data_IF_498895023080
#
_entry.id   IF_498895023080
#
_cell.length_a   1.000
_cell.length_b   1.000
_cell.length_c   1.000
_cell.angle_alpha   90.00
_cell.angle_beta   90.00
_cell.angle_gamma   90.00
#
_symmetry.space_group_name_H-M   'P 1'
#
loop_
_entity.id
_entity.type
_entity.pdbx_description
1 polymer ?
#
# COMPACT_ATOMS: atom_id res chain seq x y z
N UNK A 1 9.59 -9.30 -20.19
CA UNK A 1 9.56 -9.52 -21.65
C UNK A 1 11.13 -10.58 -21.01
N UNK A 2 11.56 -11.40 -22.18
CA UNK A 2 12.57 -12.44 -22.35
C UNK A 2 13.64 -11.45 -22.62
N UNK A 3 13.69 -9.93 -23.26
CA UNK A 3 14.65 -9.62 -23.26
C UNK A 3 14.74 -8.08 -22.63
N UNK A 4 15.65 -7.85 -21.94
CA UNK A 4 16.40 -7.06 -20.90
C UNK A 4 16.05 -5.56 -21.64
N UNK A 5 16.57 -5.58 -22.82
CA UNK A 5 17.03 -4.42 -23.75
C UNK A 5 16.44 -4.60 -25.20
N UNK A 6 15.61 -4.32 -24.86
CA UNK A 6 14.36 -4.81 -26.49
C UNK A 6 14.70 -3.34 -27.38
N UNK A 7 15.09 -3.86 -28.65
CA UNK A 7 15.12 -2.74 -29.76
C UNK A 7 14.30 -1.43 -29.75
N UNK A 8 13.93 -0.43 -29.08
CA UNK A 8 13.42 0.74 -28.86
C UNK A 8 12.77 1.66 -30.01
N UNK A 9 13.44 1.23 -31.09
CA UNK A 9 13.83 2.58 -32.45
C UNK A 9 14.66 1.48 -33.30
N UNK A 10 14.13 2.15 -34.73
CA UNK A 10 14.37 1.77 -35.79
C UNK A 10 14.21 0.00 -36.11
N UNK A 11 14.96 -0.88 -37.24
CA UNK A 11 15.05 -2.09 -37.43
C UNK A 11 15.98 -2.81 -36.48
N UNK A 12 15.13 -3.58 -35.45
CA UNK A 12 16.22 -4.56 -34.77
C UNK A 12 17.16 -5.61 -35.65
N UNK A 13 18.83 -5.52 -34.97
CA UNK A 13 19.81 -6.47 -35.74
C UNK A 13 19.31 -7.74 -36.68
N UNK A 14 19.48 -8.07 -37.67
CA UNK A 14 19.16 -9.47 -38.50
C UNK A 14 19.50 -10.30 -37.37
N UNK A 15 20.78 -10.76 -36.68
CA UNK A 15 20.67 -12.06 -35.54
C UNK A 15 19.17 -12.03 -34.55
N UNK A 16 19.16 -10.76 -34.35
CA UNK A 16 18.12 -10.66 -33.28
C UNK A 16 16.54 -11.06 -34.08
N UNK A 17 16.56 -10.56 -35.00
CA UNK A 17 15.55 -11.16 -35.98
C UNK A 17 15.44 -12.33 -36.05
N UNK A 18 16.43 -13.05 -36.37
CA UNK A 18 16.42 -14.80 -36.92
C UNK A 18 16.16 -15.52 -35.53
N UNK A 19 16.97 -14.90 -34.38
CA UNK A 19 16.51 -15.37 -32.92
C UNK A 19 15.16 -15.50 -32.26
N UNK A 20 14.43 -14.97 -32.92
CA UNK A 20 12.98 -13.93 -32.03
C UNK A 20 12.33 -15.76 -32.21
N UNK A 21 12.20 -16.43 -31.26
CA UNK A 21 11.26 -17.48 -31.60
C UNK A 21 9.89 -17.19 -30.96
N UNK A 22 9.62 -15.52 -30.51
CA UNK A 22 8.40 -15.88 -30.07
C UNK A 22 7.35 -15.26 -31.27
N UNK A 23 6.09 -15.68 -30.76
CA UNK A 23 4.61 -15.49 -31.36
C UNK A 23 4.55 -13.94 -32.17
N UNK A 24 3.78 -13.91 -32.81
CA UNK A 24 3.57 -12.67 -32.81
C UNK A 24 2.25 -11.74 -31.82
N UNK A 25 1.76 -12.85 -30.98
CA UNK A 25 1.03 -12.36 -29.58
C UNK A 25 1.81 -12.04 -28.83
N UNK A 26 2.99 -12.83 -28.35
CA UNK A 26 3.89 -12.48 -27.56
C UNK A 26 4.99 -11.44 -27.59
N UNK A 27 5.02 -10.98 -28.80
CA UNK A 27 5.67 -9.58 -29.63
C UNK A 27 5.16 -8.36 -29.11
N UNK A 28 3.18 -8.59 -29.51
CA UNK A 28 2.51 -7.46 -29.31
C UNK A 28 2.57 -7.19 -27.71
N UNK A 29 2.19 -8.26 -26.87
CA UNK A 29 2.62 -7.76 -25.48
C UNK A 29 3.53 -7.02 -24.95
N UNK A 30 4.46 -7.84 -25.84
CA UNK A 30 5.69 -6.91 -24.97
C UNK A 30 6.34 -5.42 -25.44
N UNK A 31 5.35 -5.38 -26.58
CA UNK A 31 5.67 -4.17 -27.20
C UNK A 31 4.61 -3.31 -26.50
N UNK A 32 3.19 -3.37 -26.20
CA UNK A 32 2.71 -2.43 -25.30
C UNK A 32 3.06 -2.39 -23.69
N UNK A 33 3.92 -3.59 -23.46
CA UNK A 33 4.73 -2.98 -21.84
C UNK A 33 5.82 -2.39 -21.69
N UNK A 34 6.33 -2.40 -22.77
CA UNK A 34 7.20 -1.37 -23.12
C UNK A 34 7.14 -0.27 -23.32
N UNK A 35 5.76 -0.38 -24.06
CA UNK A 35 5.06 1.59 -24.30
C UNK A 35 4.63 2.36 -23.00
N UNK A 36 3.87 1.03 -21.90
CA UNK A 36 3.56 1.04 -20.96
C UNK A 36 4.40 1.70 -19.66
N UNK A 37 5.25 1.39 -19.75
CA UNK A 37 6.76 1.10 -19.15
C UNK A 37 7.36 2.91 -19.46
N UNK A 38 7.42 3.00 -20.24
CA UNK A 38 8.18 3.89 -20.92
C UNK A 38 7.40 5.04 -20.45
N UNK A 39 6.05 5.41 -20.64
CA UNK A 39 5.02 6.25 -19.99
C UNK A 39 5.07 6.04 -18.46
N UNK A 40 4.96 5.08 -18.08
CA UNK A 40 4.94 5.51 -16.28
C UNK A 40 6.70 5.76 -16.12
N UNK A 41 7.70 5.63 -16.63
CA UNK A 41 9.00 6.09 -16.47
C UNK A 41 9.23 7.48 -17.05
N UNK A 42 8.56 8.35 -18.09
CA UNK A 42 8.44 9.62 -18.17
C UNK A 42 8.64 10.64 -17.40
N UNK A 43 7.85 10.88 -16.47
CA UNK A 43 7.60 11.33 -15.12
C UNK A 43 6.36 12.53 -15.51
N UNK A 44 5.95 12.45 -16.38
CA UNK A 44 4.99 13.49 -17.18
C UNK A 44 3.52 12.95 -17.10
N UNK A 45 3.50 12.10 -16.14
CA UNK A 45 2.00 11.60 -15.80
C UNK A 45 1.75 12.66 -14.51
N UNK A 46 0.44 13.00 -14.47
CA UNK A 46 -0.08 13.13 -12.98
C UNK A 46 0.03 12.26 -11.68
N UNK A 47 -0.50 12.83 -10.22
CA UNK A 47 -0.36 12.43 -9.24
C UNK A 47 -1.56 11.98 -9.03
N UNK A 48 -2.00 10.63 -8.31
CA UNK A 48 -3.12 10.16 -7.42
C UNK A 48 -2.98 10.08 -6.50
N UNK A 49 -3.74 10.87 -5.61
CA UNK A 49 -3.82 10.89 -4.21
C UNK A 49 -2.39 11.14 -3.65
N UNK A 50 -1.76 12.30 -4.58
CA UNK A 50 -0.51 13.12 -4.26
C UNK A 50 0.76 11.89 -3.82
N UNK A 51 0.39 10.85 -4.89
CA UNK A 51 1.57 9.91 -5.20
C UNK A 51 2.17 10.10 -6.99
N UNK A 52 3.09 9.90 -7.24
CA UNK A 52 3.12 9.32 -8.60
C UNK A 52 2.58 7.96 -8.87
N UNK A 53 2.34 7.65 -9.93
CA UNK A 53 1.70 5.93 -10.27
C UNK A 53 2.87 5.10 -9.96
N UNK A 54 2.50 4.82 -8.17
CA UNK A 54 3.78 3.65 -7.87
C UNK A 54 2.81 2.62 -7.27
N UNK A 55 4.00 1.49 -7.83
CA UNK A 55 3.11 0.28 -7.22
C UNK A 55 4.15 0.18 -5.53
N UNK A 56 3.11 0.11 -4.67
CA UNK A 56 3.63 -0.15 -2.96
C UNK A 56 3.10 -1.55 -2.44
N UNK A 57 4.38 -1.97 -2.10
CA UNK A 57 4.26 -3.54 -1.55
C UNK A 57 4.78 -3.71 -0.35
N UNK A 58 3.98 -4.13 0.21
CA UNK A 58 5.06 -5.23 1.45
C UNK A 58 4.83 -6.19 1.95
N UNK A 59 5.91 -6.65 2.32
CA UNK A 59 6.33 -8.09 2.65
C UNK A 59 7.70 -8.30 3.78
N UNK A 60 7.76 -9.58 4.13
CA UNK A 60 8.31 -9.45 5.50
C UNK A 60 10.06 -9.53 5.09
N UNK A 61 11.10 -8.66 6.13
CA UNK A 61 12.56 -8.78 6.04
C UNK A 61 13.09 -10.33 5.60
N UNK A 62 12.51 -11.44 6.11
CA UNK A 62 13.28 -12.81 5.85
C UNK A 62 12.62 -13.09 4.43
N UNK A 63 11.35 -12.61 3.73
CA UNK A 63 11.29 -13.05 2.59
C UNK A 63 12.06 -12.48 1.26
N UNK A 64 12.33 -11.09 1.62
CA UNK A 64 13.03 -9.97 0.59
C UNK A 64 14.22 -10.69 1.09
N UNK A 65 15.03 -11.06 2.18
CA UNK A 65 16.83 -11.47 2.16
C UNK A 65 16.52 -12.82 0.84
N UNK A 66 15.60 -13.57 1.64
CA UNK A 66 15.74 -15.00 0.96
C UNK A 66 15.35 -15.06 -0.52
N UNK A 67 15.09 -13.98 -0.82
CA UNK A 67 14.38 -13.58 -2.16
C UNK A 67 12.92 -14.71 -2.68
N UNK A 68 12.51 -15.08 -1.59
CA UNK A 68 11.49 -16.60 -1.70
C UNK A 68 10.08 -16.06 -1.01
N UNK A 69 9.09 -16.13 -1.67
CA UNK A 69 7.83 -15.87 -0.92
C UNK A 69 6.72 -14.59 -1.90
N UNK A 70 6.28 -13.99 -1.24
CA UNK A 70 5.40 -12.36 -1.80
C UNK A 70 5.32 -10.82 -1.32
N UNK A 71 4.67 -10.36 -1.39
CA UNK A 71 4.38 -9.31 -1.57
C UNK A 71 3.36 -9.11 -1.80
N UNK A 72 2.58 -8.14 -0.79
CA UNK A 72 0.97 -7.90 -0.57
C UNK A 72 1.26 -6.35 -1.38
N UNK A 73 0.69 -5.84 -2.67
CA UNK A 73 0.26 -4.94 -3.15
C UNK A 73 -0.57 -3.28 -2.19
N UNK A 74 -0.59 -2.62 -2.15
CA UNK A 74 -1.87 -1.66 -1.25
C UNK A 74 -3.06 -1.69 -2.16
N UNK A 75 -3.12 -2.07 -3.32
CA UNK A 75 -4.22 -2.77 -4.07
C UNK A 75 -4.98 -4.36 -3.72
N UNK A 76 -4.34 -5.00 -2.42
CA UNK A 76 -4.90 -6.17 -2.19
C UNK A 76 -4.28 -7.86 -3.17
N UNK A 77 -3.12 -6.79 -3.75
CA UNK A 77 -2.82 -8.59 -5.09
C UNK A 77 -1.53 -8.84 -4.63
N UNK A 78 -1.68 -9.94 -4.61
CA UNK A 78 -0.05 -10.92 -3.99
C UNK A 78 0.86 -10.94 -5.00
N UNK A 79 1.72 -10.24 -5.05
CA UNK A 79 2.75 -10.72 -6.20
C UNK A 79 4.02 -11.70 -5.55
N UNK A 80 4.83 -12.02 -6.10
CA UNK A 80 5.38 -13.38 -6.41
C UNK A 80 6.53 -12.66 -5.97
N UNK A 81 7.74 -12.72 -5.25
CA UNK A 81 9.34 -11.89 -5.20
C UNK A 81 9.99 -12.50 -6.26
N UNK A 82 9.98 -12.93 -6.82
CA UNK A 82 11.05 -12.61 -8.32
C UNK A 82 9.93 -11.39 -9.22
N UNK A 83 8.76 -11.14 -9.25
CA UNK A 83 8.39 -9.90 -10.13
C UNK A 83 8.87 -8.69 -8.74
N UNK A 84 8.65 -9.13 -7.88
CA UNK A 84 8.87 -7.54 -6.73
C UNK A 84 9.95 -7.29 -7.27
N UNK A 85 11.25 -8.26 -7.24
CA UNK A 85 13.07 -7.74 -7.60
C UNK A 85 12.94 -7.06 -8.49
N UNK A 86 12.14 -8.13 -9.90
CA UNK A 86 12.23 -7.28 -10.94
C UNK A 86 11.39 -6.12 -11.53
N UNK A 87 10.61 -5.56 -10.65
CA UNK A 87 10.38 -4.12 -10.59
C UNK A 87 10.69 -3.34 -9.78
N UNK A 88 11.26 -3.86 -8.64
CA UNK A 88 12.19 -3.06 -8.17
C UNK A 88 13.54 -2.63 -8.69
N UNK A 89 13.91 -3.41 -9.67
CA UNK A 89 15.38 -2.71 -10.60
C UNK A 89 15.03 -1.53 -11.07
N UNK A 90 14.50 -0.99 -11.59
CA UNK A 90 13.80 0.10 -12.32
C UNK A 90 13.23 0.89 -10.98
N UNK A 91 12.65 0.58 -10.01
CA UNK A 91 12.10 1.71 -8.99
C UNK A 91 13.36 2.66 -8.80
N UNK A 92 12.40 3.88 -7.93
CA UNK A 92 13.02 4.67 -6.71
C UNK A 92 12.63 3.98 -5.45
N UNK A 93 14.04 3.50 -4.94
CA UNK A 93 13.66 2.72 -3.80
C UNK A 93 13.67 3.62 -2.31
N UNK A 94 12.56 3.58 -1.70
CA UNK A 94 12.24 4.08 -0.67
C UNK A 94 11.76 2.79 0.87
N UNK A 95 12.93 2.44 1.23
CA UNK A 95 12.66 1.58 2.85
C UNK A 95 12.35 2.51 3.65
N UNK A 96 11.40 2.12 4.37
CA UNK A 96 10.91 2.28 5.45
C UNK A 96 11.12 0.88 6.27
N UNK A 97 11.18 1.64 7.57
CA UNK A 97 11.83 0.26 8.56
C UNK A 97 10.66 0.33 9.88
N UNK A 98 10.12 0.07 10.17
CA UNK A 98 8.86 -0.33 11.30
C UNK A 98 9.60 -0.80 12.73
N UNK A 99 9.62 -0.43 13.59
CA UNK A 99 9.46 -1.02 15.56
C UNK A 99 8.65 -1.47 15.97
N UNK A 100 8.25 -2.51 15.60
CA UNK A 100 7.28 -3.42 16.52
C UNK A 100 5.62 -2.74 16.14
N UNK A 101 5.57 -2.42 14.42
CA UNK A 101 4.34 -1.90 14.29
C UNK A 101 3.94 -0.01 14.32
N UNK A 102 4.97 0.21 14.77
CA UNK A 102 4.96 1.92 15.49
C UNK A 102 6.08 2.12 14.32
N UNK A 103 5.95 4.00 13.69
CA UNK A 103 6.86 4.21 13.16
C UNK A 103 7.76 5.38 13.99
N UNK A 104 8.86 5.11 13.35
CA UNK A 104 9.89 6.30 14.08
C UNK A 104 9.42 7.86 13.47
N UNK A 105 8.61 8.33 14.26
CA UNK A 105 7.69 9.83 13.32
C UNK A 105 8.14 10.38 12.42
N UNK A 106 7.08 10.59 11.36
CA UNK A 106 6.79 11.18 10.69
C UNK A 106 5.42 12.09 11.23
N UNK A 107 5.70 13.07 11.22
CA UNK A 107 4.65 14.34 11.41
C UNK A 107 5.45 15.53 10.56
N UNK A 108 3.66 16.44 10.30
CA UNK A 108 4.19 17.99 9.57
C UNK A 108 2.88 18.48 9.59
N UNK A 109 2.48 20.04 9.86
CA UNK A 109 1.83 20.72 10.21
C UNK A 109 0.87 20.79 8.68
N UNK A 110 1.17 20.24 7.78
CA UNK A 110 -0.04 20.48 6.47
C UNK A 110 -1.29 19.23 6.75
N UNK A 111 -2.42 19.47 6.47
CA UNK A 111 -3.59 19.10 6.75
C UNK A 111 -3.54 17.93 6.11
N UNK A 112 -2.98 17.69 4.81
CA UNK A 112 -3.21 16.41 4.13
C UNK A 112 -1.38 15.37 4.18
N UNK A 113 -2.34 14.57 4.67
CA UNK A 113 -0.96 13.31 4.36
C UNK A 113 0.27 13.36 3.80
N UNK A 114 1.44 13.35 3.95
CA UNK A 114 2.67 13.16 3.05
C UNK A 114 2.33 12.01 2.15
N UNK A 115 3.26 12.13 1.16
CA UNK A 115 4.07 10.61 0.42
C UNK A 115 4.12 9.38 1.11
N UNK A 116 5.11 9.88 1.87
CA UNK A 116 5.83 9.15 3.63
C UNK A 116 4.78 8.20 3.71
N UNK A 117 3.81 9.29 5.01
CA UNK A 117 2.74 9.08 5.46
C UNK A 117 1.98 7.76 4.74
N UNK A 118 1.29 8.22 3.45
CA UNK A 118 0.55 7.19 2.60
C UNK A 118 1.23 5.97 2.69
N UNK A 119 2.89 5.97 2.02
CA UNK A 119 3.04 4.65 2.30
C UNK A 119 3.06 3.96 3.36
N UNK A 120 3.45 4.47 4.08
CA UNK A 120 3.53 3.54 5.94
C UNK A 120 2.08 3.69 6.02
N UNK A 121 0.90 3.94 5.79
CA UNK A 121 -0.60 3.51 6.19
C UNK A 121 -0.52 2.06 5.21
N UNK A 122 -0.31 2.45 3.99
CA UNK A 122 -0.42 1.07 3.02
C UNK A 122 -0.12 -0.29 3.95
N UNK A 123 1.41 0.36 3.99
CA UNK A 123 1.97 -1.11 4.91
C UNK A 123 1.48 -1.56 6.00
N UNK A 124 0.85 -0.42 6.75
CA UNK A 124 0.49 -0.85 8.55
C UNK A 124 -1.05 -1.04 8.14
N UNK A 125 -1.67 -0.47 7.59
CA UNK A 125 -3.20 -1.22 7.47
C UNK A 125 -3.77 -1.64 6.63
N UNK A 126 -3.28 -1.43 5.41
CA UNK A 126 -3.15 -2.72 4.25
C UNK A 126 -4.22 -1.76 3.33
N UNK A 127 -5.61 -1.84 4.05
CA UNK A 127 -6.93 -1.24 3.80
C UNK A 127 -7.58 -0.26 4.90
N UNK A 128 -9.04 -0.54 4.22
CA UNK A 128 -9.93 0.27 5.71
C UNK A 128 -9.97 -0.61 6.66
N UNK A 129 -9.46 0.61 7.82
CA UNK A 129 -9.28 -0.02 9.26
C UNK A 129 -11.05 -0.47 9.65
N UNK A 130 -11.95 0.23 9.19
CA UNK A 130 -13.12 -0.21 9.64
C UNK A 130 -13.70 -1.76 9.30
N UNK A 131 -14.11 -2.18 10.80
CA UNK A 131 -14.10 -3.49 10.74
C UNK A 131 -14.95 -4.37 9.54
N UNK A 132 -14.25 -5.22 9.27
CA UNK A 132 -14.49 -6.61 8.72
C UNK A 132 -15.12 -5.62 6.89
N UNK A 133 -14.34 -4.51 7.04
CA UNK A 133 -14.07 -3.85 5.55
C UNK A 133 -13.19 -4.82 5.00
N UNK A 134 -13.27 -5.11 3.16
CA UNK A 134 -12.37 -5.47 2.41
C UNK A 134 -11.89 -4.74 1.32
N UNK A 135 -11.94 -3.66 1.83
CA UNK A 135 -11.72 -2.13 0.63
C UNK A 135 -10.06 -2.10 0.86
N UNK A 136 -9.53 -2.48 -0.38
CA UNK A 136 -7.54 -2.37 -0.16
C UNK A 136 -7.59 -0.48 -0.25
N UNK A 137 -6.39 -0.99 0.74
CA UNK A 137 -6.02 1.32 1.03
C UNK A 137 -6.08 2.08 -0.40
N UNK A 138 -5.57 1.32 -1.45
CA UNK A 138 -5.56 2.48 -2.73
C UNK A 138 -7.11 2.87 -3.09
N UNK A 139 -8.39 1.92 -2.76
CA UNK A 139 -9.25 2.72 -2.63
C UNK A 139 -9.54 3.28 -1.48
N UNK A 140 -8.99 3.90 -0.09
CA UNK A 140 -9.43 4.35 0.87
C UNK A 140 -8.41 5.97 0.87
N UNK A 141 -9.17 6.63 1.99
CA UNK A 141 -8.63 8.31 2.41
C UNK A 141 -8.02 8.04 3.45
N UNK A 142 -7.06 8.92 3.78
CA UNK A 142 -6.55 9.64 5.06
C UNK A 142 -7.60 10.10 5.77
N UNK A 143 -7.59 9.15 7.09
CA UNK A 143 -8.44 9.77 7.96
C UNK A 143 -7.83 10.41 9.54
N UNK A 144 -7.75 11.86 9.42
CA UNK A 144 -7.24 11.73 11.49
C UNK A 144 -8.05 11.38 12.32
N UNK A 145 -7.08 10.63 13.65
CA UNK A 145 -7.84 10.10 14.65
C UNK A 145 -8.39 10.95 15.09
N UNK A 146 -7.63 12.14 15.95
CA UNK A 146 -7.70 13.61 15.83
C UNK A 146 -8.12 14.52 14.90
N UNK A 147 -9.09 15.06 15.16
CA UNK A 147 -10.09 15.97 13.56
C UNK A 147 -8.55 16.69 13.99
N UNK A 148 -8.20 17.20 12.42
CA UNK A 148 -6.78 18.10 12.41
C UNK A 148 -7.27 19.73 12.29
N UNK A 149 -8.11 20.16 12.62
CA UNK A 149 -9.03 21.28 13.49
C UNK A 149 -8.38 21.35 14.40
N UNK A 150 -8.83 20.39 15.30
CA UNK A 150 -8.02 20.41 16.52
C UNK A 150 -6.67 20.08 16.85
N UNK A 151 -6.01 19.56 16.22
CA UNK A 151 -4.78 18.58 16.36
C UNK A 151 -3.58 19.72 15.73
N UNK A 152 -4.05 20.14 15.16
CA UNK A 152 -3.30 20.97 13.85
C UNK A 152 -1.82 20.77 13.06
N UNK A 153 -1.60 19.14 12.98
CA UNK A 153 -0.88 18.06 12.95
C UNK A 153 -1.34 16.77 12.47
N UNK A 154 0.01 16.35 11.03
CA UNK A 154 -0.65 15.54 10.84
C UNK A 154 0.39 14.49 11.15
N UNK A 155 0.46 13.55 12.22
CA UNK A 155 1.13 12.44 13.01
C UNK A 155 0.82 11.02 12.48
N UNK A 156 1.83 10.55 11.51
CA UNK A 156 1.14 8.96 11.31
C UNK A 156 0.61 8.37 12.47
N UNK A 157 1.27 8.11 13.50
CA UNK A 157 0.53 7.46 14.53
C UNK A 157 -1.10 7.74 15.51
N UNK A 158 -1.45 8.64 14.59
CA UNK A 158 -2.76 9.31 14.91
C UNK A 158 -3.64 9.17 13.17
N UNK A 159 -3.11 8.63 12.10
CA UNK A 159 -3.66 8.30 11.11
C UNK A 159 -4.20 7.21 10.81
N UNK A 160 -5.38 6.91 10.21
CA UNK A 160 -5.83 5.93 9.80
C UNK A 160 -6.30 5.80 8.54
N UNK A 161 -6.67 4.02 7.65
CA UNK A 161 -7.20 4.44 6.62
C UNK A 161 -9.03 4.30 6.69
N UNK A 162 -9.45 5.10 5.59
CA UNK A 162 -11.00 4.75 5.77
C UNK A 162 -12.22 5.03 4.18
N UNK A 163 -12.36 4.13 4.02
CA UNK A 163 -12.88 4.10 2.42
C UNK A 163 -14.00 5.00 2.41
N UNK A 164 -14.17 5.79 1.31
CA UNK A 164 -15.39 6.86 1.58
C UNK A 164 -16.46 6.39 2.31
N UNK A 165 -17.08 5.59 2.42
CA UNK A 165 -18.43 5.54 3.03
C UNK A 165 -18.01 5.00 4.48
N UNK A 166 -17.16 4.83 5.31
CA UNK A 166 -16.53 4.81 6.20
C UNK A 166 -15.87 5.85 6.70
N UNK A 167 -15.27 6.61 5.91
CA UNK A 167 -14.76 8.00 6.57
C UNK A 167 -15.48 9.08 6.99
N UNK A 168 -16.75 9.09 6.11
CA UNK A 168 -18.01 9.69 6.32
C UNK A 168 -18.79 9.18 7.21
N UNK A 169 -18.50 7.48 7.56
CA UNK A 169 -19.12 7.67 8.93
C UNK A 169 -18.40 8.09 10.16
N UNK A 170 -17.25 8.14 9.74
CA UNK A 170 -16.40 9.11 11.13
C UNK A 170 -16.56 10.27 11.11
N UNK A 171 -17.10 10.99 10.23
CA UNK A 171 -16.93 12.41 9.64
C UNK A 171 -18.21 13.18 10.19
N UNK A 172 -19.34 12.53 9.65
CA UNK A 172 -20.54 12.82 10.06
C UNK A 172 -22.23 11.92 10.69
N UNK A 173 -21.15 10.51 10.93
CA UNK A 173 -22.25 9.46 11.00
C UNK A 173 -22.08 9.19 12.35
N UNK A 174 -21.31 9.83 13.22
CA UNK A 174 -21.46 9.85 14.84
C UNK A 174 -20.41 8.67 15.20
N UNK A 175 -19.62 8.17 14.29
CA UNK A 175 -18.87 7.53 15.00
C UNK A 175 -17.01 7.91 14.94
N UNK A 176 -16.80 7.39 16.03
CA UNK A 176 -15.31 7.58 16.65
C UNK A 176 -14.34 6.81 16.03
N UNK A 177 -13.08 7.72 15.76
CA UNK A 177 -12.05 6.59 15.70
C UNK A 177 -11.05 6.46 17.10
N UNK A 178 -10.52 6.03 17.29
CA UNK A 178 -9.00 5.86 18.41
C UNK A 178 -8.06 4.57 17.73
N UNK A 179 -6.91 5.18 18.22
CA UNK A 179 -5.93 4.75 18.48
C UNK A 179 -5.32 3.59 19.79
N UNK A 180 -5.15 2.50 19.44
CA UNK A 180 -4.48 1.54 20.93
C UNK A 180 -3.02 1.54 20.75
N UNK A 181 -3.03 1.22 21.94
CA UNK A 181 -1.49 0.63 22.55
C UNK A 181 -0.58 0.40 20.99
N UNK A 182 -0.97 -1.01 20.77
CA UNK A 182 -0.61 -1.71 19.22
C UNK A 182 -0.48 -1.03 18.27
N UNK A 183 -0.86 0.55 17.77
CA UNK A 183 -1.52 1.35 16.67
C UNK A 183 -2.37 0.81 15.81
N UNK A 184 -3.29 -0.40 16.31
CA UNK A 184 -4.30 -0.90 15.19
C UNK A 184 -5.53 0.04 15.76
N UNK A 185 -5.86 0.61 14.56
CA UNK A 185 -7.26 1.45 14.95
C UNK A 185 -8.77 0.59 15.17
N UNK A 186 -9.55 1.25 16.10
CA UNK A 186 -10.39 1.04 16.76
C UNK A 186 -11.76 2.43 16.27
N UNK A 187 -12.81 1.50 15.76
CA UNK A 187 -13.83 2.16 15.31
C UNK A 187 -15.28 2.06 16.51
N UNK A 188 -15.17 3.03 16.96
CA UNK A 188 -16.56 3.25 17.81
C UNK A 188 -17.72 3.99 17.76
N UNK A 189 -18.86 2.67 17.47
CA UNK A 189 -20.53 3.16 16.77
C UNK A 189 -20.94 4.36 18.36
N UNK A 190 -21.72 5.27 17.12
CA UNK A 190 -22.72 5.86 18.26
C UNK A 190 -23.62 4.91 19.19
N UNK A 191 -23.65 5.51 20.57
CA UNK A 191 -24.66 4.66 21.59
C UNK A 191 -25.98 3.99 21.12
N UNK A 192 -26.29 4.24 20.30
CA UNK A 192 -27.88 3.68 19.54
C UNK A 192 -27.30 2.50 18.89
N UNK A 193 -26.14 2.19 17.81
CA UNK A 193 -26.04 1.68 17.42
C UNK A 193 -24.42 0.34 17.98
N UNK A 194 -24.52 0.62 19.43
CA UNK A 194 -23.62 -0.53 19.74
C UNK A 194 -24.10 -1.46 20.85
N UNK A 195 -24.00 -2.76 19.35
CA UNK A 195 -24.73 -4.09 19.67
C UNK A 195 -23.41 -5.05 20.35
N UNK A 196 -22.15 -4.74 20.61
CA UNK A 196 -20.80 -5.50 20.94
C UNK A 196 -20.16 -6.08 19.67
N UNK A 197 -20.52 -5.41 18.23
CA UNK A 197 -19.87 -5.62 16.98
C UNK A 197 -18.44 -5.38 17.47
N UNK A 198 -17.55 -6.48 16.52
CA UNK A 198 -16.08 -5.87 16.21
C UNK A 198 -15.49 -4.63 16.23
N UNK A 199 -14.97 -4.23 16.35
CA UNK A 199 -14.20 -2.98 16.36
C UNK A 199 -12.63 -2.44 16.27
N UNK A 200 -12.17 -3.36 15.72
CA UNK A 200 -10.61 -3.48 14.58
C UNK A 200 -10.97 -4.54 13.71
N UNK A 201 -10.50 -3.94 12.59
CA UNK A 201 -10.56 -4.81 11.56
C UNK A 201 -9.05 -6.06 11.22
N UNK A 202 -9.53 -7.18 11.04
CA UNK A 202 -7.97 -8.20 11.26
C UNK A 202 -8.53 -8.76 9.99
N UNK A 203 -9.28 -8.54 8.83
CA UNK A 203 -9.66 -8.80 7.33
C UNK A 203 -7.69 -9.02 6.53
N UNK A 204 -7.20 -7.68 6.57
CA UNK A 204 -5.91 -7.38 6.16
C UNK A 204 -4.78 -7.83 7.04
N UNK A 205 -4.80 -8.46 8.51
CA UNK A 205 -3.94 -8.65 9.06
C UNK A 205 -4.38 -10.13 10.24
N UNK A 206 -4.46 -11.35 8.96
CA UNK A 206 -4.68 -12.60 9.42
C UNK A 206 -3.87 -13.05 10.45
N UNK A 207 -2.67 -12.51 10.26
CA UNK A 207 -1.38 -13.54 10.86
C UNK A 207 -1.32 -12.89 12.35
N UNK A 208 -2.23 -11.72 12.40
CA UNK A 208 -2.54 -11.23 14.08
C UNK A 208 -3.33 -12.06 14.76
N UNK A 209 -4.09 -12.75 13.97
CA UNK A 209 -4.73 -13.95 14.86
C UNK A 209 -4.24 -15.40 15.02
N UNK A 210 -3.03 -15.36 14.33
CA UNK A 210 -2.86 -16.83 14.39
C UNK A 210 -1.74 -16.62 15.93
N UNK A 211 -1.16 -15.10 15.95
CA UNK A 211 -0.58 -15.22 17.42
C UNK A 211 -0.60 -15.29 19.00
N UNK A 212 -0.40 -16.44 19.57
CA UNK A 212 -0.98 -16.24 20.52
C UNK A 212 -0.62 -14.86 21.60
N UNK A 213 -1.65 -14.49 22.33
CA UNK A 213 -1.49 -13.17 22.76
C UNK A 213 -0.82 -12.83 23.88
N UNK A 214 -0.05 -13.83 24.79
CA UNK A 214 0.46 -14.55 25.89
C UNK A 214 1.72 -14.00 25.73
N UNK A 215 2.97 -13.14 24.84
CA UNK A 215 4.04 -12.44 25.15
C UNK A 215 4.28 -11.38 25.49
N UNK A 216 3.32 -10.69 24.94
CA UNK A 216 3.58 -8.82 25.15
C UNK A 216 2.88 -8.15 26.31
N UNK A 217 3.25 -8.77 28.09
CA UNK A 217 2.67 -8.13 28.70
C UNK A 217 4.18 -8.02 29.54
N UNK A 218 4.68 -7.03 29.60
CA UNK A 218 5.44 -6.64 30.69
C UNK A 218 4.95 -6.23 31.81
#
# INVERSE_FOLDING_TARGET
PADDTPCLAGTPSQAAIEADTRSAGQRHHDGLLAALRALLCSGELGQHNGLPAAIIVSTSLTELQSRAGHALTGGGTLLPMSDVIRLASHANHYLRIFDHGRELALYHTKRLASPGQRIVLYAKDRGCSFPNCDVPGYLTEVHHVTDFAQCQETDINELTQGCGPHHQLATTGGWITRKRKDGTTEWLPPAHLDHGQPRTNSYFHPEKLLHDSDEDDP
#
